data_IF_462813899990
#
_entry.id   IF_462813899990
#
_cell.length_a   1.000
_cell.length_b   1.000
_cell.length_c   1.000
_cell.angle_alpha   90.00
_cell.angle_beta   90.00
_cell.angle_gamma   90.00
#
_symmetry.space_group_name_H-M   'P 1'
#
loop_
_entity.id
_entity.type
_entity.pdbx_description
1 polymer ?
#
# COMPACT_ATOMS: atom_id res chain seq x y z
N UNK A 1 23.79 9.67 9.86
CA UNK A 1 24.27 9.16 9.07
C UNK A 1 23.80 7.46 8.71
N UNK A 2 22.41 6.63 8.63
CA UNK A 2 22.37 5.70 8.40
C UNK A 2 21.19 5.86 7.41
N UNK A 3 20.28 6.80 7.23
CA UNK A 3 19.45 6.25 6.24
C UNK A 3 20.27 7.07 4.66
N UNK A 4 21.03 7.96 4.47
CA UNK A 4 21.87 7.59 3.29
C UNK A 4 22.59 6.50 2.83
N UNK A 5 23.21 5.76 3.57
CA UNK A 5 23.74 4.61 3.26
C UNK A 5 22.94 3.42 3.18
N UNK A 6 21.58 3.83 3.38
CA UNK A 6 20.87 2.75 3.17
C UNK A 6 20.18 3.00 1.64
N UNK A 7 19.75 4.51 1.51
CA UNK A 7 19.18 4.94 0.35
C UNK A 7 20.31 4.59 -0.99
N UNK A 8 21.72 4.30 -1.03
CA UNK A 8 22.46 4.19 -2.22
C UNK A 8 22.78 2.42 -2.51
N UNK A 9 22.19 1.88 -1.76
CA UNK A 9 22.08 0.39 -1.72
C UNK A 9 20.78 -0.16 -2.05
N UNK A 10 19.61 1.01 -1.84
CA UNK A 10 18.32 0.18 -1.74
C UNK A 10 18.14 1.01 -3.45
N UNK A 11 17.16 -0.31 -4.21
CA UNK A 11 15.97 0.26 -5.01
C UNK A 11 14.60 0.37 -4.56
N UNK A 12 14.09 1.68 -4.43
CA UNK A 12 12.90 2.22 -4.18
C UNK A 12 12.04 2.04 -4.92
N UNK A 13 10.77 1.14 -5.49
CA UNK A 13 9.87 0.84 -5.83
C UNK A 13 8.90 1.70 -5.24
N UNK A 14 8.15 2.46 -5.99
CA UNK A 14 6.48 2.65 -5.47
C UNK A 14 5.84 1.35 -5.98
N UNK A 15 4.93 1.30 -4.31
CA UNK A 15 4.09 0.41 -4.60
C UNK A 15 2.95 1.18 -4.33
N UNK A 16 1.15 0.95 -5.25
CA UNK A 16 0.50 1.50 -5.11
C UNK A 16 -0.55 0.08 -5.50
N UNK A 17 -1.87 -0.04 -4.74
CA UNK A 17 -2.64 -0.81 -4.29
C UNK A 17 -3.74 -1.17 -3.54
N UNK A 18 -4.17 -2.37 -3.06
CA UNK A 18 -5.48 -2.86 -1.91
C UNK A 18 -4.08 -3.37 -1.30
N UNK A 19 -4.74 -3.68 -0.14
CA UNK A 19 -3.15 -4.61 0.79
C UNK A 19 -4.16 -5.92 0.16
N UNK A 20 -3.28 -7.27 0.17
CA UNK A 20 -3.35 -8.22 0.04
C UNK A 20 -4.24 -8.64 0.70
N UNK A 21 -4.37 -8.36 2.02
CA UNK A 21 -4.94 -9.51 2.95
C UNK A 21 -6.33 -8.97 3.18
N UNK A 22 -6.75 -7.91 2.48
CA UNK A 22 -7.78 -7.39 2.60
C UNK A 22 -8.62 -8.09 1.65
N UNK A 23 -7.82 -8.66 0.74
CA UNK A 23 -8.66 -9.46 -1.10
C UNK A 23 -9.28 -10.60 -0.25
N UNK A 24 -8.69 -11.02 1.02
CA UNK A 24 -9.19 -12.41 0.91
C UNK A 24 -10.36 -12.17 2.06
N UNK A 25 -10.33 -11.30 2.91
CA UNK A 25 -11.47 -10.62 3.69
C UNK A 25 -12.80 -9.83 3.16
N UNK A 26 -12.60 -9.61 1.72
CA UNK A 26 -13.21 -9.14 0.88
C UNK A 26 -14.04 -9.85 0.07
N UNK A 27 -13.83 -11.35 -0.28
CA UNK A 27 -13.64 -12.36 -0.80
C UNK A 27 -15.17 -13.33 0.20
N UNK A 28 -14.14 -13.29 1.43
CA UNK A 28 -15.15 -13.96 2.62
C UNK A 28 -16.37 -12.91 2.95
N UNK A 29 -16.19 -11.55 2.12
CA UNK A 29 -17.92 -11.12 2.65
C UNK A 29 -17.40 -9.76 4.08
N UNK A 30 -16.47 -10.39 4.42
CA UNK A 30 -16.50 -9.58 6.07
C UNK A 30 -16.08 -8.22 5.53
N UNK A 31 -15.44 -7.78 4.89
CA UNK A 31 -14.99 -6.49 4.37
C UNK A 31 -15.44 -5.50 3.15
N UNK A 32 -17.02 -4.82 4.08
CA UNK A 32 -17.01 -4.05 2.46
C UNK A 32 -16.19 -2.61 2.15
N UNK A 33 -16.16 -2.39 0.65
CA UNK A 33 -14.98 -2.07 0.10
C UNK A 33 -15.39 -0.93 0.26
N UNK A 34 -15.02 0.21 1.65
CA UNK A 34 -14.85 2.05 1.78
C UNK A 34 -14.17 2.42 0.84
N UNK A 35 -14.92 2.41 -0.72
CA UNK A 35 -14.67 3.72 -1.68
C UNK A 35 -13.90 4.47 -1.03
N UNK A 36 -12.20 5.03 -0.37
CA UNK A 36 -12.19 6.29 -0.21
C UNK A 36 -12.02 6.76 -1.05
N UNK A 37 -12.93 8.34 -1.29
CA UNK A 37 -12.93 9.43 -2.55
C UNK A 37 -11.35 9.51 -1.84
N UNK A 38 -10.34 10.05 -2.50
CA UNK A 38 -9.27 10.81 -2.38
C UNK A 38 -8.79 11.59 -3.99
N UNK A 39 -9.77 12.39 -4.25
CA UNK A 39 -9.23 13.49 -5.19
C UNK A 39 -7.91 14.27 -4.74
N UNK A 40 -7.24 13.89 -4.88
CA UNK A 40 -5.33 14.93 -4.62
C UNK A 40 -5.63 15.89 -5.85
N UNK A 41 -5.57 17.36 -5.34
CA UNK A 41 -4.92 18.12 -5.90
C UNK A 41 -3.85 18.20 -6.16
#
# INVERSE_FOLDING_TARGET
AMLDRLLHHAHIAQISGQSYRLKDKLKSGQIQKKTKATTFE
#
